data_IF_204626651637
#
_entry.id   IF_204626651637
#
_cell.length_a   1.000
_cell.length_b   1.000
_cell.length_c   1.000
_cell.angle_alpha   90.00
_cell.angle_beta   90.00
_cell.angle_gamma   90.00
#
_symmetry.space_group_name_H-M   'P 1'
#
loop_
_entity.id
_entity.type
_entity.pdbx_description
1 polymer ?
#
# COMPACT_ATOMS: atom_id res chain seq x y z
N UNK A 1 10.48 31.80 -19.25
CA UNK A 1 9.43 31.17 -18.76
C UNK A 1 8.74 31.69 -17.09
N UNK A 2 7.88 32.16 -17.11
CA UNK A 2 7.48 32.83 -15.85
C UNK A 2 7.10 32.15 -14.56
N UNK A 3 8.36 32.35 -13.33
CA UNK A 3 8.36 31.68 -12.34
C UNK A 3 7.02 31.10 -11.50
N UNK A 4 5.97 31.47 -11.75
CA UNK A 4 4.66 31.69 -10.72
C UNK A 4 4.10 30.14 -11.82
N UNK A 5 4.66 30.63 -12.92
CA UNK A 5 4.11 29.24 -13.91
C UNK A 5 4.89 27.72 -13.90
N UNK A 6 6.29 28.27 -13.43
CA UNK A 6 7.02 27.10 -12.91
C UNK A 6 6.42 26.47 -11.69
N UNK A 7 6.01 27.11 -10.84
CA UNK A 7 5.65 26.81 -9.46
C UNK A 7 3.83 26.23 -9.87
N UNK A 8 3.22 26.56 -9.93
CA UNK A 8 1.85 25.90 -10.47
C UNK A 8 2.25 24.61 -11.31
N UNK A 9 2.93 24.49 -11.95
CA UNK A 9 3.29 23.08 -12.84
C UNK A 9 4.06 22.22 -11.85
N UNK A 10 4.26 22.53 -10.73
CA UNK A 10 5.10 21.72 -9.66
C UNK A 10 4.01 20.98 -8.62
N UNK A 11 3.26 21.95 -8.73
CA UNK A 11 2.12 21.62 -7.47
C UNK A 11 0.89 20.73 -8.23
N UNK A 12 0.70 20.84 -9.48
CA UNK A 12 -0.08 20.01 -10.73
C UNK A 12 0.08 18.67 -10.39
N UNK A 13 2.01 18.78 -10.99
CA UNK A 13 2.88 16.97 -10.93
C UNK A 13 2.69 16.54 -9.50
N UNK A 14 2.83 17.16 -8.50
CA UNK A 14 2.66 16.93 -7.06
C UNK A 14 1.37 16.52 -6.54
N UNK A 15 0.20 17.23 -7.05
CA UNK A 15 -0.93 16.75 -6.70
C UNK A 15 -1.76 15.49 -7.55
N UNK A 16 -1.72 15.69 -9.21
CA UNK A 16 -1.53 14.57 -9.67
C UNK A 16 -1.07 12.89 -9.07
N UNK A 17 0.43 13.02 -8.62
CA UNK A 17 1.55 12.34 -8.35
C UNK A 17 0.37 11.45 -7.22
N UNK A 18 0.31 12.29 -6.09
CA UNK A 18 -0.31 12.25 -4.66
C UNK A 18 -1.79 11.08 -4.92
N UNK A 19 -2.83 12.29 -6.19
CA UNK A 19 -4.09 11.81 -6.37
C UNK A 19 -3.72 9.80 -7.02
N UNK A 20 -3.12 9.64 -7.63
CA UNK A 20 -2.71 8.30 -8.63
C UNK A 20 -2.15 7.00 -7.49
N UNK A 21 -1.46 7.91 -6.11
CA UNK A 21 -0.90 6.89 -5.16
C UNK A 21 -1.98 6.32 -4.09
N UNK A 22 -2.82 7.89 -3.53
CA UNK A 22 -4.08 7.32 -2.83
C UNK A 22 -5.40 6.45 -3.63
N UNK A 23 -5.19 6.39 -4.70
CA UNK A 23 -6.17 5.04 -5.80
C UNK A 23 -5.62 4.28 -5.20
N UNK A 24 -3.79 4.19 -5.52
CA UNK A 24 -3.66 2.66 -5.34
C UNK A 24 -3.58 1.82 -4.10
N UNK A 25 -3.57 2.86 -2.68
CA UNK A 25 -3.75 2.95 -1.79
C UNK A 25 -5.06 2.03 -1.18
N UNK A 26 -6.21 2.82 -2.00
CA UNK A 26 -7.56 1.84 -1.77
C UNK A 26 -7.83 0.83 -2.43
N UNK A 27 -7.06 0.72 -3.60
CA UNK A 27 -7.37 -0.84 -4.45
C UNK A 27 -6.74 -1.80 -3.50
N UNK A 28 -5.16 -1.51 -2.86
CA UNK A 28 -4.51 -2.23 -1.68
C UNK A 28 -4.87 -2.62 -0.43
N UNK A 29 -5.85 -1.45 0.34
CA UNK A 29 -6.26 -1.83 1.47
C UNK A 29 -7.65 -2.93 1.36
N UNK A 30 -8.35 -2.70 -0.15
CA UNK A 30 -9.34 -3.42 -0.17
C UNK A 30 -8.96 -4.93 -0.93
N UNK A 31 -8.12 -5.07 -1.10
CA UNK A 31 -6.98 -6.69 -1.59
C UNK A 31 -6.86 -6.89 -0.32
N UNK A 32 -6.24 -6.36 0.58
CA UNK A 32 -5.44 -6.93 1.83
C UNK A 32 -6.72 -7.22 2.97
N UNK A 33 -7.97 -6.82 3.11
CA UNK A 33 -8.85 -7.14 3.75
C UNK A 33 -9.95 -8.45 2.88
N UNK A 34 -9.99 -8.40 1.36
CA UNK A 34 -10.46 -9.56 0.74
C UNK A 34 -9.41 -10.79 1.15
N UNK A 35 -8.63 -10.70 1.29
CA UNK A 35 -7.43 -11.46 1.49
C UNK A 35 -7.29 -12.66 2.45
N UNK A 36 -7.84 -11.22 3.92
CA UNK A 36 -7.65 -11.69 5.02
C UNK A 36 -8.97 -12.66 5.47
N UNK A 37 -10.66 -11.83 4.75
CA UNK A 37 -11.49 -12.47 4.78
C UNK A 37 -11.68 -13.58 4.13
N UNK A 38 -10.87 -13.60 3.02
CA UNK A 38 -11.13 -15.65 2.38
C UNK A 38 -10.07 -16.52 3.12
N UNK A 39 -9.21 -15.85 3.75
CA UNK A 39 -8.22 -16.65 4.72
C UNK A 39 -9.50 -17.22 5.83
N UNK A 40 -9.49 -16.08 6.87
CA UNK A 40 -10.95 -16.29 7.65
C UNK A 40 -11.56 -17.20 7.55
N UNK A 41 -12.69 -17.50 6.23
CA UNK A 41 -13.76 -18.10 5.62
C UNK A 41 -12.98 -19.58 5.40
N UNK A 42 -12.21 -19.99 4.68
CA UNK A 42 -11.53 -21.16 4.87
C UNK A 42 -10.94 -21.64 5.44
N UNK A 43 -10.90 -20.89 6.41
CA UNK A 43 -10.14 -21.79 8.04
C UNK A 43 -11.46 -22.16 9.12
N UNK A 44 -12.90 -21.39 8.90
CA UNK A 44 -13.82 -21.83 9.45
C UNK A 44 -14.34 -22.44 8.99
N UNK A 45 -14.11 -23.31 7.25
CA UNK A 45 -15.19 -23.77 6.56
C UNK A 45 -14.37 -25.10 6.87
N UNK A 46 -13.28 -25.41 6.79
CA UNK A 46 -12.04 -26.53 7.34
C UNK A 46 -12.26 -27.13 8.96
N UNK A 47 -12.76 -26.13 9.78
CA UNK A 47 -12.76 -26.68 11.07
C UNK A 47 -14.43 -26.72 11.31
N UNK A 48 -15.36 -26.23 10.46
CA UNK A 48 -16.66 -26.73 10.19
C UNK A 48 -16.52 -28.21 9.63
N UNK A 49 -15.46 -28.49 8.58
CA UNK A 49 -15.60 -30.41 7.98
C UNK A 49 -15.17 -30.73 9.64
N UNK A 50 -14.05 -30.85 10.35
CA UNK A 50 -13.00 -31.53 11.37
C UNK A 50 -14.78 -31.79 12.39
N UNK A 51 -15.21 -30.86 12.73
CA UNK A 51 -16.41 -31.22 13.33
C UNK A 51 -17.57 -31.77 13.20
N UNK A 52 -17.65 -32.09 11.83
CA UNK A 52 -18.66 -33.38 11.12
C UNK A 52 -17.78 -34.43 10.61
N UNK A 53 -16.69 -34.61 10.49
CA UNK A 53 -15.57 -35.42 10.68
C UNK A 53 -14.63 -36.35 11.07
N UNK A 54 -14.81 -36.36 12.21
CA UNK A 54 -13.87 -36.45 13.41
C UNK A 54 -12.99 -36.95 13.58
N UNK A 55 -12.91 -38.03 12.52
CA UNK A 55 -11.91 -39.03 12.49
C UNK A 55 -10.51 -38.46 11.73
N UNK A 56 -10.67 -37.02 10.79
CA UNK A 56 -9.72 -35.94 9.91
C UNK A 56 -9.59 -35.04 10.56
N UNK A 57 -8.62 -34.89 11.34
CA UNK A 57 -8.31 -32.98 11.13
C UNK A 57 -7.22 -33.36 10.58
N UNK A 58 -7.50 -32.04 9.71
CA UNK A 58 -6.49 -32.04 8.42
C UNK A 58 -5.21 -30.92 8.64
N UNK A 59 -4.41 -30.96 9.89
CA UNK A 59 -3.73 -30.61 11.06
C UNK A 59 -2.70 -30.19 9.64
N UNK A 60 -2.07 -30.64 8.77
CA UNK A 60 -0.94 -30.07 7.45
C UNK A 60 -1.91 -29.07 6.93
N UNK A 61 -3.31 -28.77 6.13
CA UNK A 61 -3.81 -28.06 5.37
C UNK A 61 -3.96 -26.77 6.19
N UNK A 62 -4.53 -26.77 7.77
CA UNK A 62 -4.73 -25.78 8.60
C UNK A 62 -3.38 -25.13 8.71
N UNK A 63 -1.95 -25.58 8.77
CA UNK A 63 -0.83 -25.36 9.01
C UNK A 63 -0.13 -24.76 7.66
N UNK A 64 -0.60 -25.17 6.64
CA UNK A 64 -0.15 -24.30 5.62
C UNK A 64 -0.81 -23.00 5.14
N UNK A 65 -2.03 -23.01 5.95
CA UNK A 65 -3.38 -22.08 5.37
C UNK A 65 -2.36 -20.47 6.22
N UNK A 66 -1.96 -21.21 7.42
CA UNK A 66 -1.39 -20.49 8.47
C UNK A 66 0.28 -19.61 7.95
N UNK A 67 0.81 -20.50 7.41
CA UNK A 67 1.77 -20.31 7.06
C UNK A 67 2.07 -19.27 5.41
N UNK A 68 0.98 -19.67 4.62
CA UNK A 68 0.63 -18.66 3.79
C UNK A 68 0.13 -17.33 3.92
N UNK A 69 -0.58 -17.14 4.90
CA UNK A 69 -0.93 -16.04 5.41
C UNK A 69 -0.16 -15.15 6.03
N UNK A 70 1.45 -15.69 6.69
CA UNK A 70 2.12 -15.10 6.93
C UNK A 70 2.85 -14.49 6.21
N UNK A 71 2.75 -15.26 5.28
CA UNK A 71 3.94 -15.19 3.71
C UNK A 71 3.38 -13.90 2.93
N UNK A 72 2.05 -14.23 2.83
CA UNK A 72 1.39 -12.92 2.50
C UNK A 72 1.30 -11.44 3.38
N UNK A 73 1.09 -11.38 4.84
CA UNK A 73 1.75 -10.36 5.67
C UNK A 73 3.07 -9.63 5.48
N UNK A 74 4.11 -10.64 5.13
CA UNK A 74 5.59 -10.03 5.41
C UNK A 74 5.19 -9.47 3.65
N UNK A 75 4.72 -10.33 2.47
CA UNK A 75 4.56 -9.56 1.41
C UNK A 75 3.96 -8.07 1.33
N UNK A 76 2.67 -7.94 2.52
CA UNK A 76 2.14 -7.02 2.27
C UNK A 76 3.43 -5.82 3.00
N UNK A 77 4.13 -6.13 4.29
CA UNK A 77 4.68 -5.03 4.87
C UNK A 77 5.47 -4.53 3.70
N UNK A 78 6.53 -4.89 3.50
CA UNK A 78 7.38 -4.79 2.36
C UNK A 78 6.92 -4.14 1.43
N UNK A 79 6.02 -3.87 0.73
CA UNK A 79 5.16 -3.39 -0.16
C UNK A 79 4.82 -1.79 0.78
N UNK A 80 4.30 -1.97 1.55
CA UNK A 80 3.92 -0.85 2.44
C UNK A 80 5.41 0.55 2.60
N UNK A 81 6.24 -0.54 3.15
CA UNK A 81 7.42 0.43 3.39
C UNK A 81 8.04 1.33 1.94
N UNK A 82 8.21 0.11 1.07
CA UNK A 82 8.80 0.82 -0.39
C UNK A 82 7.39 2.04 -0.63
N UNK A 83 6.05 1.39 -0.49
CA UNK A 83 5.54 3.33 -0.54
C UNK A 83 5.81 4.39 0.27
N UNK A 84 6.31 3.88 1.36
CA UNK A 84 5.78 5.20 2.23
C UNK A 84 7.52 5.47 1.84
N UNK A 85 8.38 4.64 1.54
CA UNK A 85 9.62 5.38 1.09
C UNK A 85 9.72 6.19 -0.38
N UNK A 86 8.68 5.75 -0.98
CA UNK A 86 8.41 6.57 -2.58
C UNK A 86 7.80 7.90 -2.03
N UNK A 87 6.89 8.36 -1.05
CA UNK A 87 6.43 9.28 -0.52
C UNK A 87 7.15 10.13 -0.03
N UNK A 88 8.01 9.60 0.66
CA UNK A 88 8.88 10.43 1.59
C UNK A 88 10.29 10.90 0.09
N UNK A 89 10.56 10.38 -0.60
CA UNK A 89 11.61 10.77 -1.53
C UNK A 89 10.83 12.00 -2.36
N UNK A 90 9.51 11.73 -2.84
CA UNK A 90 8.71 12.62 -3.34
C UNK A 90 8.37 13.92 -2.63
N UNK A 91 7.96 14.01 -1.70
CA UNK A 91 8.08 15.30 -0.86
C UNK A 91 9.30 15.62 -0.75
N UNK A 92 10.22 15.17 -0.28
CA UNK A 92 11.58 15.68 -0.69
C UNK A 92 11.83 16.74 -1.89
N UNK A 93 11.70 16.22 -2.77
CA UNK A 93 11.95 16.68 -4.10
C UNK A 93 11.19 17.61 -4.61
N UNK A 94 9.76 17.25 -3.98
CA UNK A 94 8.99 18.43 -4.25
C UNK A 94 9.51 19.84 -2.82
N UNK A 95 9.59 19.64 -2.06
CA UNK A 95 10.16 20.74 -0.74
C UNK A 95 11.47 21.04 -1.71
N UNK A 96 12.44 20.49 -1.77
CA UNK A 96 13.91 21.15 -2.24
C UNK A 96 13.36 21.96 -3.98
N UNK A 97 12.56 21.65 -4.62
CA UNK A 97 12.33 22.19 -5.51
C UNK A 97 11.57 23.94 -5.70
N UNK A 98 10.30 23.51 -4.69
CA UNK A 98 9.43 24.99 -4.41
C UNK A 98 10.42 25.51 -3.82
N UNK A 99 11.41 25.38 -2.94
CA UNK A 99 12.10 26.27 -1.44
C UNK A 99 13.06 27.10 -3.22
N UNK A 100 13.57 26.14 -4.29
CA UNK A 100 14.54 26.52 -5.25
C UNK A 100 14.06 28.14 -5.57
N UNK A 101 12.44 27.50 -6.47
CA UNK A 101 12.11 28.69 -6.90
C UNK A 101 11.05 29.59 -6.56
N UNK A 102 10.79 29.50 -5.02
CA UNK A 102 10.91 30.60 -4.38
C UNK A 102 11.88 31.65 -4.09
N UNK A 103 13.29 31.08 -4.03
CA UNK A 103 14.17 31.93 -4.10
C UNK A 103 14.56 32.71 -5.22
N UNK A 104 14.13 31.93 -6.46
CA UNK A 104 14.23 32.59 -7.82
C UNK A 104 13.64 33.49 -7.87
N UNK A 105 12.07 33.51 -7.49
CA UNK A 105 11.00 34.60 -7.51
C UNK A 105 11.05 35.52 -6.57
N UNK A 106 12.01 35.70 -5.29
CA UNK A 106 12.49 36.72 -4.24
C UNK A 106 13.93 37.67 -5.11
N UNK A 107 14.47 36.83 -5.71
CA UNK A 107 15.69 37.34 -6.68
C UNK A 107 15.38 37.82 -8.34
N UNK A 108 14.66 37.87 -8.58
CA UNK A 108 13.85 38.63 -9.54
C UNK A 108 13.11 39.67 -9.58
#
# INVERSE_FOLDING_TARGET
>A
MDIQKKIDRLDDDHIAFRKKVSEYEWDYQDMRREAKNVSEQMSEWILSFCRNSPDTVPSYELSQIEENREIFERKIQRYEERLNKTYHEENRIYNKKIEELEKEKKNS
#
